data_IF_694183826290
#
_entry.id   IF_694183826290
#
_cell.length_a   1.000
_cell.length_b   1.000
_cell.length_c   1.000
_cell.angle_alpha   90.00
_cell.angle_beta   90.00
_cell.angle_gamma   90.00
#
_symmetry.space_group_name_H-M   'P 1'
#
loop_
_entity.id
_entity.type
_entity.pdbx_description
1 polymer ?
#
# COMPACT_ATOMS: atom_id res chain seq x y z
N UNK A 1 -5.65 12.11 -10.27
CA UNK A 1 -5.20 10.84 -9.84
C UNK A 1 -4.21 10.83 -8.62
N UNK A 2 -4.40 10.35 -7.23
CA UNK A 2 -3.37 10.80 -6.61
C UNK A 2 -2.14 9.46 -7.13
N UNK A 3 -0.84 10.21 -7.12
CA UNK A 3 -0.17 9.31 -7.43
C UNK A 3 0.48 8.25 -5.83
N UNK A 4 0.59 7.08 -6.21
CA UNK A 4 1.01 6.48 -4.85
C UNK A 4 2.39 6.18 -4.81
N UNK A 5 3.45 6.75 -5.54
CA UNK A 5 4.80 6.81 -5.05
C UNK A 5 5.40 8.33 -4.67
N UNK A 6 4.73 8.88 -4.97
CA UNK A 6 4.67 10.88 -4.60
C UNK A 6 4.31 11.56 -4.11
N UNK A 7 2.67 10.94 -3.98
CA UNK A 7 1.29 11.15 -3.56
C UNK A 7 0.68 12.84 -4.11
N UNK A 8 2.11 13.46 -5.26
CA UNK A 8 1.22 14.11 -6.21
C UNK A 8 -0.08 14.06 -7.03
N UNK A 9 -0.66 15.05 -6.74
CA UNK A 9 -2.26 15.11 -8.08
C UNK A 9 -1.54 15.43 -9.16
N UNK A 10 -2.16 14.08 -9.85
CA UNK A 10 -1.46 14.62 -11.53
C UNK A 10 -2.20 13.73 -12.29
N UNK A 11 -2.52 13.25 -13.73
CA UNK A 11 -3.05 12.74 -15.04
C UNK A 11 -1.95 11.79 -15.25
N UNK A 12 -2.09 10.41 -15.07
CA UNK A 12 -0.83 9.32 -15.33
C UNK A 12 -0.87 9.57 -17.04
N UNK A 13 0.31 9.39 -17.76
CA UNK A 13 0.68 9.25 -19.15
C UNK A 13 0.43 7.95 -19.51
N UNK A 14 0.44 7.73 -20.16
CA UNK A 14 0.17 6.05 -21.14
C UNK A 14 0.95 6.39 -21.55
N UNK A 15 2.72 5.02 -21.45
CA UNK A 15 3.67 5.26 -22.75
C UNK A 15 4.03 3.59 -22.92
N UNK A 16 4.24 3.55 -24.15
CA UNK A 16 4.52 2.61 -24.68
C UNK A 16 5.69 1.97 -24.21
N UNK A 17 6.55 1.02 -23.85
CA UNK A 17 7.63 1.62 -23.18
C UNK A 17 8.12 -0.16 -24.07
N UNK A 18 9.62 0.07 -24.59
CA UNK A 18 10.04 -1.00 -25.89
C UNK A 18 10.84 -2.21 -24.69
N UNK A 19 10.05 -2.86 -24.75
CA UNK A 19 9.87 -4.49 -23.94
C UNK A 19 8.79 -4.81 -23.25
N UNK A 20 7.54 -4.21 -23.33
CA UNK A 20 6.31 -4.27 -22.51
C UNK A 20 5.60 -4.51 -23.99
N UNK A 21 4.43 -5.56 -24.00
CA UNK A 21 3.42 -6.16 -24.72
C UNK A 21 2.56 -4.81 -24.77
N UNK A 22 2.04 -4.32 -23.54
CA UNK A 22 0.97 -3.13 -23.24
C UNK A 22 1.57 -2.06 -22.34
N UNK A 23 0.67 -0.94 -22.94
CA UNK A 23 1.25 0.75 -22.42
C UNK A 23 1.11 0.34 -20.76
N UNK A 24 2.51 0.99 -20.43
CA UNK A 24 2.31 1.28 -19.31
C UNK A 24 2.24 2.91 -18.59
N UNK A 25 1.47 2.81 -17.55
CA UNK A 25 1.04 4.06 -16.99
C UNK A 25 2.55 4.80 -16.16
N UNK A 26 3.14 6.00 -16.45
CA UNK A 26 3.58 6.71 -15.42
C UNK A 26 3.01 8.33 -14.89
N UNK A 27 3.87 8.34 -13.91
CA UNK A 27 3.74 9.43 -13.43
C UNK A 27 4.68 10.72 -13.67
N UNK A 28 3.87 11.20 -14.16
CA UNK A 28 4.58 12.60 -14.77
C UNK A 28 5.67 13.39 -13.91
N UNK A 29 5.20 13.33 -12.70
CA UNK A 29 6.31 13.80 -11.54
C UNK A 29 7.33 13.39 -10.71
N UNK A 30 6.94 11.94 -11.03
CA UNK A 30 8.46 10.97 -10.42
C UNK A 30 8.72 10.10 -11.08
N UNK A 31 8.31 9.67 -12.32
CA UNK A 31 8.57 9.29 -13.46
C UNK A 31 8.34 7.42 -13.13
N UNK A 32 7.49 7.35 -11.97
CA UNK A 32 7.78 6.17 -11.75
C UNK A 32 6.29 5.13 -12.09
N UNK A 33 6.30 3.97 -12.63
CA UNK A 33 5.09 2.96 -13.06
C UNK A 33 4.44 2.92 -12.06
N UNK A 34 3.03 3.01 -12.77
CA UNK A 34 1.87 3.06 -11.68
C UNK A 34 1.40 1.57 -12.56
N UNK A 35 0.86 0.80 -11.17
CA UNK A 35 0.26 -0.56 -11.46
C UNK A 35 -1.12 0.23 -12.68
N UNK A 36 -1.42 -0.99 -13.57
CA UNK A 36 -2.33 -0.66 -14.58
C UNK A 36 -4.00 -0.57 -13.95
N UNK A 37 -3.93 -1.64 -12.91
CA UNK A 37 -5.16 -1.75 -12.04
C UNK A 37 -5.22 -0.79 -11.47
N UNK A 38 -4.45 0.14 -10.03
CA UNK A 38 -4.84 1.21 -9.55
C UNK A 38 -5.02 2.23 -10.69
N UNK A 39 -4.39 2.88 -11.91
CA UNK A 39 -5.22 3.70 -12.70
C UNK A 39 -6.21 3.64 -13.30
N UNK A 40 -6.87 2.42 -13.97
CA UNK A 40 -7.76 2.03 -14.61
C UNK A 40 -9.26 2.17 -13.23
N UNK A 41 -9.05 1.28 -12.32
CA UNK A 41 -10.01 1.41 -11.85
C UNK A 41 -10.02 2.71 -10.58
N UNK A 42 -9.52 3.49 -10.41
CA UNK A 42 -9.09 4.80 -10.12
C UNK A 42 -9.94 5.44 -9.05
N UNK A 43 -11.42 5.29 -10.08
CA UNK A 43 -12.72 5.38 -9.77
C UNK A 43 -13.61 4.68 -8.81
N UNK A 44 -13.17 3.79 -9.32
CA UNK A 44 -14.25 2.48 -8.48
C UNK A 44 -13.59 1.87 -7.04
N UNK A 45 -12.10 1.99 -6.78
CA UNK A 45 -11.53 2.03 -5.86
C UNK A 45 -10.31 3.22 -5.76
N UNK A 46 -11.46 4.25 -4.86
CA UNK A 46 -10.51 5.92 -4.75
C UNK A 46 -9.48 5.17 -3.66
N UNK A 47 -8.22 5.74 -3.75
CA UNK A 47 -7.24 5.80 -2.95
C UNK A 47 -7.85 6.34 -1.38
N UNK A 48 -7.20 5.16 -0.14
CA UNK A 48 -7.00 5.98 0.87
C UNK A 48 -6.11 5.79 1.38
N UNK A 49 -4.97 6.78 2.01
CA UNK A 49 -3.97 6.92 2.28
C UNK A 49 -3.73 6.48 4.00
N UNK A 50 -2.95 5.80 4.23
CA UNK A 50 -2.86 5.23 5.49
C UNK A 50 -1.20 5.70 6.26
N UNK A 51 -0.92 5.88 7.34
CA UNK A 51 0.57 6.19 7.17
C UNK A 51 0.73 6.13 8.51
N UNK A 52 1.41 5.09 8.59
CA UNK A 52 1.88 4.61 10.40
C UNK A 52 3.19 5.02 10.87
N UNK A 53 2.91 6.14 11.86
CA UNK A 53 3.92 7.11 12.57
C UNK A 53 4.09 6.47 13.89
N UNK A 54 5.58 6.77 13.81
CA UNK A 54 5.87 6.67 15.61
C UNK A 54 7.32 5.83 15.07
N UNK A 55 8.14 6.12 16.70
CA UNK A 55 9.43 5.81 16.59
C UNK A 55 10.09 4.13 16.56
N UNK A 56 11.51 4.04 16.24
CA UNK A 56 11.91 2.78 15.47
C UNK A 56 11.17 1.94 16.88
N UNK A 57 11.03 0.34 16.58
CA UNK A 57 10.53 -0.66 17.03
C UNK A 57 9.43 -0.15 18.42
N UNK A 58 8.25 0.76 17.64
CA UNK A 58 6.82 1.01 18.42
C UNK A 58 6.03 0.02 17.75
N UNK A 59 6.51 -1.21 16.59
CA UNK A 59 5.17 -2.09 16.48
C UNK A 59 4.92 -1.55 15.13
N UNK A 60 4.83 -0.57 14.92
CA UNK A 60 4.29 -0.10 13.19
C UNK A 60 4.04 -1.21 12.22
N UNK A 61 5.30 -1.82 11.85
CA UNK A 61 5.45 -2.93 10.96
C UNK A 61 4.48 -3.92 11.02
N UNK A 62 4.69 -4.27 12.74
CA UNK A 62 3.88 -5.69 13.02
C UNK A 62 2.34 -5.13 13.26
N UNK A 63 1.68 -4.13 13.06
CA UNK A 63 0.87 -3.41 13.27
C UNK A 63 -0.02 -3.64 11.75
N UNK A 64 0.88 -3.10 10.68
CA UNK A 64 0.41 -3.18 8.95
C UNK A 64 0.39 -4.70 8.85
N UNK A 65 1.31 -5.17 9.44
CA UNK A 65 1.14 -7.31 8.97
C UNK A 65 -0.28 -7.66 9.88
N UNK A 66 -0.17 -7.40 10.93
CA UNK A 66 -1.08 -8.10 11.40
C UNK A 66 -2.25 -7.76 10.88
N UNK A 67 -2.58 -6.75 10.13
CA UNK A 67 -3.77 -5.61 9.43
C UNK A 67 -4.04 -6.45 8.46
N UNK A 68 -2.92 -6.92 7.43
CA UNK A 68 -2.69 -7.56 6.54
C UNK A 68 -3.47 -8.99 6.62
N UNK A 69 -2.53 -9.43 7.58
CA UNK A 69 -3.03 -10.67 8.09
C UNK A 69 -4.55 -10.72 8.51
N UNK A 70 -5.34 -9.92 9.13
CA UNK A 70 -6.66 -9.90 9.54
C UNK A 70 -7.34 -9.75 8.01
N UNK A 71 -6.76 -8.95 7.24
CA UNK A 71 -8.06 -8.76 5.84
C UNK A 71 -7.62 -10.05 5.34
N UNK A 72 -7.14 -10.77 5.55
CA UNK A 72 -6.99 -11.73 4.33
C UNK A 72 -7.35 -13.11 4.56
N UNK A 73 -6.26 -13.20 6.01
CA UNK A 73 -6.57 -14.60 7.28
C UNK A 73 -8.06 -14.76 7.50
N UNK A 74 -8.15 -13.89 8.25
CA UNK A 74 -9.24 -14.18 9.24
C UNK A 74 -10.60 -14.12 8.02
N UNK A 75 -11.38 -15.72 8.40
CA UNK A 75 -12.91 -15.64 7.87
C UNK A 75 -13.66 -14.57 7.31
N UNK A 76 -13.17 -13.05 7.27
CA UNK A 76 -13.73 -11.76 6.28
C UNK A 76 -14.61 -12.27 5.43
N UNK A 77 -14.20 -13.29 4.90
CA UNK A 77 -15.00 -13.09 3.27
C UNK A 77 -16.38 -13.95 3.57
N UNK A 78 -16.06 -15.11 4.93
CA UNK A 78 -17.14 -15.69 5.02
C UNK A 78 -18.71 -14.89 5.86
N UNK A 79 -18.03 -14.16 6.09
CA UNK A 79 -19.27 -13.24 7.16
C UNK A 79 -19.72 -11.96 6.22
N UNK A 80 -18.46 -11.20 5.29
CA UNK A 80 -18.59 -9.73 4.21
C UNK A 80 -19.05 -10.35 3.00
N UNK A 81 -20.40 -10.26 3.16
CA UNK A 81 -20.52 -10.54 1.45
C UNK A 81 -19.99 -9.93 0.46
N UNK A 82 -19.62 -10.21 -0.57
CA UNK A 82 -18.71 -9.77 -1.72
C UNK A 82 -17.08 -9.23 -1.30
N UNK A 83 -16.70 -10.05 -0.14
CA UNK A 83 -15.44 -9.50 0.37
C UNK A 83 -14.38 -9.85 -0.11
N UNK A 84 -13.35 -9.19 -0.45
CA UNK A 84 -12.05 -9.33 -0.81
C UNK A 84 -10.84 -8.35 -0.94
N UNK A 85 -9.96 -8.70 -0.64
CA UNK A 85 -9.04 -8.40 -0.92
C UNK A 85 -7.56 -8.34 -1.82
N UNK A 86 -7.19 -7.73 -2.35
CA UNK A 86 -6.04 -7.96 -3.62
C UNK A 86 -5.02 -6.85 -3.50
N UNK A 87 -3.88 -6.86 -3.54
CA UNK A 87 -2.56 -6.55 -4.08
C UNK A 87 -2.04 -5.99 -5.01
N UNK A 88 -2.03 -4.85 -5.31
CA UNK A 88 -1.49 -4.31 -6.65
C UNK A 88 -0.27 -3.79 -6.97
N UNK A 89 0.82 -4.33 -5.98
CA UNK A 89 2.09 -5.46 -7.09
C UNK A 89 2.86 -6.05 -6.50
N UNK A 90 3.79 -6.46 -7.01
CA UNK A 90 4.76 -7.68 -6.57
C UNK A 90 5.04 -7.31 -5.14
N UNK A 91 5.71 -6.40 -5.24
CA UNK A 91 6.51 -5.54 -4.27
C UNK A 91 5.55 -5.62 -2.39
N UNK A 92 3.80 -5.41 -2.69
CA UNK A 92 2.90 -5.23 -1.87
C UNK A 92 2.54 -6.90 -1.88
N UNK A 93 2.72 -7.64 -2.58
CA UNK A 93 2.35 -9.10 -2.74
C UNK A 93 3.45 -9.73 -1.83
N UNK A 94 4.57 -9.94 -1.66
CA UNK A 94 6.11 -10.00 -1.49
C UNK A 94 5.71 -9.70 0.00
N UNK A 95 5.60 -8.24 0.38
CA UNK A 95 5.32 -7.41 1.84
C UNK A 95 4.37 -8.08 2.71
N UNK A 96 2.93 -8.09 2.21
CA UNK A 96 2.39 -9.27 2.60
C UNK A 96 1.79 -10.38 2.69
N UNK A 97 2.87 -11.48 2.14
CA UNK A 97 2.91 -13.16 2.23
C UNK A 97 4.11 -13.16 3.38
N UNK A 98 5.21 -12.48 3.16
CA UNK A 98 6.74 -12.95 3.99
C UNK A 98 6.04 -12.30 5.49
N UNK A 99 5.99 -10.72 5.51
CA UNK A 99 5.40 -10.57 7.16
C UNK A 99 4.35 -11.46 7.54
N UNK A 100 3.29 -12.02 6.74
CA UNK A 100 2.24 -12.84 7.11
C UNK A 100 2.45 -14.05 7.75
N UNK A 101 3.76 -14.51 6.97
CA UNK A 101 4.03 -15.97 6.68
C UNK A 101 5.37 -15.94 7.90
N UNK A 102 5.75 -15.00 8.43
CA UNK A 102 6.65 -14.68 10.06
C UNK A 102 5.88 -14.61 10.97
N UNK A 103 4.43 -13.79 11.31
CA UNK A 103 3.69 -13.71 11.83
C UNK A 103 3.00 -14.99 12.62
N UNK A 104 2.82 -15.97 11.42
CA UNK A 104 2.64 -16.92 11.36
C UNK A 104 3.09 -18.44 12.75
N UNK A 105 4.64 -18.17 12.13
CA UNK A 105 5.63 -18.86 12.77
C UNK A 105 6.05 -18.13 14.32
N UNK A 106 5.39 -17.30 14.59
CA UNK A 106 5.53 -16.12 16.18
C UNK A 106 6.73 -15.22 16.00
N UNK A 107 7.20 -15.25 14.63
CA UNK A 107 8.47 -14.30 14.31
C UNK A 107 8.29 -13.03 13.90
N UNK A 108 8.72 -11.90 14.54
CA UNK A 108 8.14 -10.36 13.63
C UNK A 108 8.98 -10.45 12.87
N UNK A 109 8.49 -9.32 11.90
CA UNK A 109 9.23 -8.66 10.59
C UNK A 109 10.20 -7.16 11.19
N UNK A 110 10.98 -7.54 10.85
CA UNK A 110 12.11 -6.69 10.82
C UNK A 110 11.73 -4.97 10.59
N UNK A 111 12.51 -3.92 11.40
CA UNK A 111 12.33 -2.67 11.42
C UNK A 111 12.11 -2.56 9.69
N UNK A 112 11.69 -1.46 9.46
CA UNK A 112 11.67 -1.07 7.96
C UNK A 112 12.98 -0.08 7.72
N UNK A 113 13.06 -0.03 6.55
CA UNK A 113 14.64 0.55 6.31
C UNK A 113 14.12 1.88 6.11
N UNK A 114 14.89 3.16 6.27
CA UNK A 114 14.97 4.49 6.06
C UNK A 114 14.40 5.23 4.85
N UNK A 115 14.34 4.46 4.18
CA UNK A 115 13.94 5.31 2.61
C UNK A 115 11.76 5.45 2.45
N UNK A 116 11.84 6.53 1.74
CA UNK A 116 10.21 6.49 1.55
C UNK A 116 9.75 5.44 1.00
N UNK A 117 9.06 4.19 1.76
CA UNK A 117 8.47 3.24 1.52
C UNK A 117 7.52 3.71 0.78
N UNK A 118 8.30 2.44 -0.40
CA UNK A 118 6.88 1.86 -1.53
C UNK A 118 6.00 1.66 -1.17
N UNK A 119 4.41 2.44 -0.81
CA UNK A 119 3.81 1.80 -0.32
C UNK A 119 3.22 0.35 -0.75
N UNK A 120 2.49 -0.12 0.41
CA UNK A 120 1.38 -1.33 0.27
C UNK A 120 0.47 -1.02 -0.14
N UNK A 121 -0.05 -1.69 -1.26
CA UNK A 121 -1.25 -0.85 -2.02
C UNK A 121 -2.06 -2.51 -1.76
N UNK A 122 -3.18 -2.07 -0.99
CA UNK A 122 -3.73 -3.23 -0.71
C UNK A 122 -5.34 -2.39 -1.19
N UNK A 123 -6.08 -3.39 -2.79
CA UNK A 123 -7.60 -2.90 -2.05
C UNK A 123 -8.32 -4.17 -1.46
N UNK A 124 -9.39 -3.30 -1.26
CA UNK A 124 -10.90 -3.65 -0.20
C UNK A 124 -12.16 -3.46 -1.21
N UNK A 125 -13.02 -4.62 -1.11
CA UNK A 125 -14.00 -4.56 -1.84
C UNK A 125 -15.39 -4.75 -0.77
N UNK A 126 -16.33 -4.77 -1.11
CA UNK A 126 -16.90 -5.54 0.25
C UNK A 126 -17.00 -5.36 1.82
N UNK A 127 -16.42 -3.92 2.18
CA UNK A 127 -16.15 -4.16 3.84
C UNK A 127 -17.73 -2.94 3.85
N UNK A 128 -18.62 -3.89 5.31
CA UNK A 128 -19.83 -3.08 5.51
C UNK A 128 -19.48 -1.77 5.62
N UNK A 129 -20.37 -1.06 5.37
CA UNK A 129 -21.10 0.04 5.73
C UNK A 129 -19.71 0.86 5.22
N UNK A 130 -19.11 0.65 4.35
CA UNK A 130 -17.90 1.40 3.72
C UNK A 130 -17.99 1.12 2.55
N UNK A 131 -17.20 2.48 1.34
CA UNK A 131 -16.83 2.42 0.03
C UNK A 131 -16.02 1.30 -0.23
N UNK A 132 -15.90 0.82 -1.33
CA UNK A 132 -14.66 -0.07 -1.55
C UNK A 132 -13.52 1.48 -2.03
N UNK A 133 -12.70 0.70 -1.74
CA UNK A 133 -11.18 1.46 -1.72
C UNK A 133 -9.92 0.74 -2.08
N UNK A 134 -8.59 1.80 -2.46
CA UNK A 134 -7.58 0.95 -2.17
C UNK A 134 -6.38 1.78 -1.07
N UNK A 135 -6.27 0.86 -0.32
CA UNK A 135 -5.53 1.02 0.83
C UNK A 135 -3.96 1.76 0.42
N UNK A 136 -3.09 2.74 0.93
CA UNK A 136 -1.76 2.55 0.06
C UNK A 136 -1.44 3.00 1.51
N UNK A 137 -1.04 1.88 2.31
CA UNK A 137 -0.09 1.89 3.56
C UNK A 137 1.56 2.20 3.28
N UNK A 138 1.79 3.57 4.25
CA UNK A 138 3.10 3.62 4.42
C UNK A 138 3.80 3.64 5.83
N UNK A 139 4.84 2.33 5.70
CA UNK A 139 5.59 2.82 7.34
C UNK A 139 6.75 3.14 7.37
N UNK A 140 6.65 4.58 7.90
CA UNK A 140 7.40 5.41 7.65
C UNK A 140 7.77 5.36 9.36
N UNK A 141 9.81 4.96 9.21
CA UNK A 141 10.24 5.40 10.63
C UNK A 141 10.06 6.77 11.22
N UNK A 142 9.60 6.75 12.36
CA UNK A 142 9.70 8.03 13.13
C UNK A 142 10.58 9.07 13.12
N UNK A 143 12.07 7.97 12.62
CA UNK A 143 13.02 9.30 12.94
C UNK A 143 13.31 10.40 11.58
N UNK A 144 12.53 9.80 10.89
CA UNK A 144 12.14 11.02 9.86
C UNK A 144 11.39 12.48 10.63
N UNK A 145 10.72 12.28 11.60
CA UNK A 145 10.36 13.42 12.23
C UNK A 145 11.22 13.90 13.32
N UNK A 146 12.34 13.76 13.29
CA UNK A 146 13.47 14.10 14.40
C UNK A 146 13.56 15.74 14.36
N UNK A 147 13.17 16.09 13.06
CA UNK A 147 13.11 17.21 12.90
C UNK A 147 11.63 18.44 12.68
N UNK A 148 11.09 17.73 13.25
CA UNK A 148 9.00 18.18 13.37
C UNK A 148 9.62 19.82 13.65
N UNK A 149 10.45 20.42 14.54
CA UNK A 149 10.92 21.58 14.71
C UNK A 149 11.08 22.44 13.61
N UNK A 150 11.86 22.09 12.72
CA UNK A 150 12.53 22.64 11.32
C UNK A 150 11.49 22.66 10.80
N UNK A 151 10.04 22.45 10.12
CA UNK A 151 9.23 22.14 9.62
C UNK A 151 7.87 23.67 9.85
N UNK A 152 8.53 24.49 10.28
CA UNK A 152 7.82 25.90 10.78
C UNK A 152 8.39 26.88 10.10
#
# INVERSE_FOLDING_TARGET
MLCPFCLGKTRFSKRVVTGTRWPVFLCPLCNEQIPALYANDYRRYPPVVVSALGFRQHGKTVYLASLFHALKRLKLADHWTEFFTMALNEDSLDTAYENVGLLEQGELPDSTPKNFPRPTMVRLNGVPQHANCTLLCYDTAGECFERATELV
#
